data_IF_517582219081
#
_entry.id   IF_517582219081
#
_cell.length_a   1.000
_cell.length_b   1.000
_cell.length_c   1.000
_cell.angle_alpha   90.00
_cell.angle_beta   90.00
_cell.angle_gamma   90.00
#
_symmetry.space_group_name_H-M   'P 1'
#
loop_
_entity.id
_entity.type
_entity.pdbx_description
1 polymer ?
#
# COMPACT_ATOMS: atom_id res chain seq x y z
N UNK A 1 11.94 -0.27 1.06
CA UNK A 1 11.78 -0.20 2.36
C UNK A 1 10.51 0.04 2.83
N UNK A 2 9.55 1.23 2.56
CA UNK A 2 8.50 1.25 2.63
C UNK A 2 7.33 0.58 2.19
N UNK A 3 7.56 -0.34 1.08
CA UNK A 3 6.92 -1.65 0.57
C UNK A 3 6.78 -3.02 1.42
N UNK A 4 7.88 -3.00 1.93
CA UNK A 4 7.66 -3.94 2.99
C UNK A 4 7.65 -4.22 4.09
N UNK A 5 7.57 -2.47 4.57
CA UNK A 5 7.09 -2.13 6.02
C UNK A 5 5.73 -2.00 5.85
N UNK A 6 4.74 -1.78 4.97
CA UNK A 6 2.96 -1.67 4.53
C UNK A 6 2.69 -3.02 4.90
N UNK A 7 3.46 -3.88 4.14
CA UNK A 7 3.22 -5.38 3.97
C UNK A 7 3.48 -5.90 5.38
N UNK A 8 4.00 -5.76 6.28
CA UNK A 8 4.30 -6.10 7.59
C UNK A 8 3.16 -5.33 8.57
N UNK A 9 2.65 -4.21 8.45
CA UNK A 9 1.56 -3.43 9.25
C UNK A 9 0.35 -4.45 8.39
N UNK A 10 0.22 -4.71 7.35
CA UNK A 10 -1.41 -5.09 6.70
C UNK A 10 -1.46 -6.38 7.10
N UNK A 11 -0.54 -7.10 7.28
CA UNK A 11 0.07 -8.23 7.96
C UNK A 11 -0.85 -8.83 9.29
N UNK A 12 -0.03 -7.73 10.25
CA UNK A 12 -1.11 -7.41 11.30
C UNK A 12 -2.24 -7.15 11.80
N UNK A 13 -2.50 -6.36 10.61
CA UNK A 13 -3.90 -6.05 10.35
C UNK A 13 -5.14 -6.67 9.83
N UNK A 14 -4.49 -7.66 9.24
CA UNK A 14 -5.45 -8.76 8.51
C UNK A 14 -5.25 -10.11 8.89
N UNK A 15 -5.58 -10.62 10.12
CA UNK A 15 -4.92 -11.89 10.55
C UNK A 15 -3.30 -12.55 9.93
N UNK A 16 -2.58 -11.60 9.23
CA UNK A 16 -1.70 -12.68 7.91
C UNK A 16 -1.82 -12.49 6.44
N UNK A 17 -0.80 -12.22 6.18
CA UNK A 17 -1.15 -12.51 4.41
C UNK A 17 -1.50 -13.75 3.39
N UNK A 18 -1.91 -13.72 2.72
CA UNK A 18 -2.01 -14.92 1.87
C UNK A 18 -0.53 -14.46 1.05
N UNK A 19 0.33 -16.12 0.86
CA UNK A 19 1.20 -16.06 0.30
C UNK A 19 1.34 -16.01 -1.46
N UNK A 20 2.26 -15.86 -2.20
CA UNK A 20 2.19 -15.38 -3.48
C UNK A 20 2.25 -13.89 -3.46
N UNK A 21 2.05 -13.21 -4.60
CA UNK A 21 1.65 -12.00 -5.07
C UNK A 21 0.31 -11.78 -5.52
N UNK A 22 -0.72 -11.53 -4.46
CA UNK A 22 -1.83 -10.68 -4.37
C UNK A 22 -2.14 -9.25 -4.85
N UNK A 23 -2.99 -9.56 -5.81
CA UNK A 23 -3.23 -7.64 -6.18
C UNK A 23 -3.69 -7.10 -5.52
N UNK A 24 -4.51 -7.25 -4.55
CA UNK A 24 -4.92 -6.25 -3.05
C UNK A 24 -4.16 -5.85 -2.32
N UNK A 25 -2.74 -7.20 -1.95
CA UNK A 25 -1.66 -6.57 -1.10
C UNK A 25 -0.46 -6.09 -1.73
N UNK A 26 -0.14 -6.28 -2.86
CA UNK A 26 0.84 -5.55 -3.80
C UNK A 26 0.62 -4.01 -4.03
N UNK A 27 -1.35 -4.16 -4.45
CA UNK A 27 -1.30 -2.89 -4.87
C UNK A 27 -1.88 -1.74 -3.54
N UNK A 28 -2.07 -2.46 -2.21
CA UNK A 28 -2.25 -1.32 -0.81
C UNK A 28 -0.40 -1.20 -0.79
N UNK A 29 0.56 -1.91 -0.79
CA UNK A 29 2.04 -1.75 -0.96
C UNK A 29 2.52 -0.82 -0.82
N UNK A 30 2.30 -1.07 -2.71
CA UNK A 30 2.72 0.45 -3.52
C UNK A 30 2.20 1.40 -3.69
N UNK A 31 0.83 1.76 -3.16
CA UNK A 31 0.06 3.01 -2.81
C UNK A 31 0.55 3.41 -1.78
N UNK A 32 0.42 2.67 -0.95
CA UNK A 32 1.16 3.33 0.61
C UNK A 32 2.57 3.74 0.50
N UNK A 33 3.39 2.76 -0.05
CA UNK A 33 5.05 3.46 0.02
C UNK A 33 4.75 4.22 -0.79
N UNK A 34 3.95 4.97 -1.79
CA UNK A 34 4.06 6.07 -2.70
C UNK A 34 3.81 7.20 -1.78
N UNK A 35 2.69 7.21 -0.68
CA UNK A 35 1.97 8.37 -0.01
C UNK A 35 3.45 8.36 0.98
N UNK A 36 3.95 7.68 1.70
CA UNK A 36 5.02 7.81 2.39
C UNK A 36 6.00 8.56 1.94
N UNK A 37 6.64 7.86 1.24
CA UNK A 37 7.66 8.75 -0.03
C UNK A 37 7.22 10.76 -0.29
N UNK A 38 6.11 10.33 -0.02
CA UNK A 38 5.69 11.68 -0.61
C UNK A 38 5.75 12.63 1.21
N UNK A 39 4.98 11.68 1.80
CA UNK A 39 5.28 12.40 3.34
C UNK A 39 6.28 12.86 3.66
N UNK A 40 8.19 12.15 3.00
CA UNK A 40 9.16 11.75 3.85
C UNK A 40 10.22 12.58 3.04
N UNK A 41 9.07 13.40 1.75
CA UNK A 41 9.76 14.38 0.50
C UNK A 41 10.99 13.69 -0.19
N UNK A 42 11.00 12.40 -0.48
CA UNK A 42 11.27 11.37 -1.03
C UNK A 42 10.73 11.42 -2.94
N UNK A 43 9.88 11.98 -3.15
CA UNK A 43 9.33 12.38 -4.57
C UNK A 43 9.41 11.69 -5.39
N UNK A 44 9.02 10.51 -6.18
CA UNK A 44 9.35 9.69 -7.37
C UNK A 44 8.00 10.11 -8.15
N UNK A 45 8.91 10.96 -9.02
CA UNK A 45 8.03 11.55 -10.27
C UNK A 45 8.02 10.31 -11.94
N UNK A 46 8.58 9.37 -11.83
CA UNK A 46 8.81 8.41 -12.69
C UNK A 46 7.54 7.52 -13.20
N UNK A 47 6.45 7.97 -12.24
CA UNK A 47 5.39 6.90 -12.65
C UNK A 47 5.47 5.31 -12.35
N UNK A 48 6.94 4.90 -11.60
CA UNK A 48 7.36 3.74 -11.01
C UNK A 48 5.97 2.73 -10.63
N UNK A 49 5.21 3.54 -9.86
CA UNK A 49 3.65 2.81 -9.24
C UNK A 49 2.65 2.37 -9.73
N UNK A 50 2.62 3.56 -10.44
CA UNK A 50 1.58 3.19 -11.46
C UNK A 50 1.56 1.86 -12.41
N UNK A 51 3.09 1.92 -13.15
CA UNK A 51 3.71 0.35 -13.76
C UNK A 51 3.55 -0.37 -13.14
N UNK A 52 3.69 -0.31 -12.08
CA UNK A 52 3.80 -1.67 -11.10
C UNK A 52 2.64 -2.14 -10.86
N UNK A 53 1.74 -0.98 -10.44
CA UNK A 53 0.16 -1.32 -10.32
C UNK A 53 -0.73 -1.96 -11.81
N UNK A 54 -0.13 -1.59 -12.60
CA UNK A 54 -0.91 -2.29 -13.94
C UNK A 54 -0.13 -3.50 -14.05
N UNK A 55 1.13 -3.70 -13.79
CA UNK A 55 1.16 -5.50 -14.08
C UNK A 55 0.30 -6.48 -13.41
N UNK A 56 0.10 -6.01 -11.94
CA UNK A 56 -0.86 -6.40 -10.80
C UNK A 56 -2.55 -6.45 -11.78
N UNK A 57 -2.98 -5.52 -11.90
CA UNK A 57 -4.41 -5.14 -11.85
C UNK A 57 -4.69 -4.82 -13.68
N UNK A 58 -5.32 -5.19 -13.91
CA UNK A 58 -6.33 -5.21 -15.36
C UNK A 58 -6.96 -4.03 -15.31
N UNK A 59 -7.84 -3.72 -14.16
CA UNK A 59 -7.96 -2.60 -14.22
C UNK A 59 -7.71 -1.63 -12.77
N UNK A 60 -5.96 -0.87 -12.99
CA UNK A 60 -5.21 -0.10 -12.29
C UNK A 60 -6.23 0.96 -11.64
N UNK A 61 -7.35 1.18 -12.31
CA UNK A 61 -7.63 2.81 -10.76
C UNK A 61 -8.52 1.52 -10.05
N UNK A 62 -9.57 0.85 -10.54
CA UNK A 62 -10.35 0.08 -9.40
C UNK A 62 -9.39 -0.24 -8.35
N UNK A 63 -8.56 -1.22 -8.82
CA UNK A 63 -7.59 -1.87 -7.87
C UNK A 63 -7.02 -1.11 -6.82
N UNK A 64 -6.58 0.39 -6.96
CA UNK A 64 -6.19 1.28 -6.15
C UNK A 64 -7.47 1.68 -5.13
N UNK A 65 -8.40 2.09 -5.80
CA UNK A 65 -9.99 2.64 -5.20
C UNK A 65 -9.90 1.98 -3.78
N UNK A 66 -10.08 0.50 -4.11
CA UNK A 66 -10.45 -0.71 -3.59
C UNK A 66 -9.23 -1.07 -2.67
N UNK A 67 -8.02 -0.39 -2.45
CA UNK A 67 -7.36 -0.35 -1.50
C UNK A 67 -7.09 0.67 -0.13
N UNK A 68 -7.69 2.05 -0.75
CA UNK A 68 -7.45 3.22 -0.06
C UNK A 68 -7.87 3.47 1.61
N UNK A 69 -8.92 2.15 1.57
CA UNK A 69 -9.28 2.04 3.37
C UNK A 69 -7.92 0.94 4.03
N UNK A 70 -7.24 0.74 3.47
CA UNK A 70 -6.56 -0.36 4.13
C UNK A 70 -5.48 0.42 4.03
N UNK A 71 -4.94 1.32 3.21
CA UNK A 71 -3.61 1.97 3.23
C UNK A 71 -3.94 3.28 4.13
N UNK A 72 -5.16 3.77 4.69
CA UNK A 72 -5.76 4.58 5.44
C UNK A 72 -5.31 3.92 6.91
N UNK A 73 -5.85 2.62 7.38
CA UNK A 73 -5.65 1.47 8.35
C UNK A 73 -4.07 1.42 8.49
N UNK A 74 -3.48 1.09 7.55
CA UNK A 74 -1.98 1.39 7.72
C UNK A 74 -1.00 2.38 8.08
N UNK A 75 -1.90 3.47 7.47
CA UNK A 75 -1.04 4.66 7.87
C UNK A 75 -1.40 5.35 8.88
N UNK A 76 -2.54 5.14 9.70
CA UNK A 76 -2.90 5.11 11.17
C UNK A 76 -2.08 4.21 12.14
N UNK A 77 -1.75 2.96 12.04
CA UNK A 77 -0.72 2.32 12.89
C UNK A 77 0.77 2.94 12.87
N UNK A 78 1.10 3.41 11.33
CA UNK A 78 2.40 4.04 11.46
C UNK A 78 2.64 5.65 11.64
N UNK A 79 1.40 6.41 11.75
CA UNK A 79 1.40 7.48 12.17
C UNK A 79 1.15 8.22 13.76
N UNK A 80 -0.11 7.23 13.86
CA UNK A 80 -0.83 8.01 15.42
C UNK A 80 -0.71 6.52 16.31
N UNK A 81 0.13 5.15 15.59
CA UNK A 81 0.27 3.77 16.78
C UNK A 81 -1.49 3.49 17.31
N UNK A 82 -2.16 3.60 16.33
CA UNK A 82 -3.50 3.16 16.43
C UNK A 82 -4.18 2.54 15.26
N UNK A 83 -5.22 1.36 15.42
CA UNK A 83 -5.82 1.52 13.98
C UNK A 83 -7.13 2.04 13.55
N UNK A 84 -7.37 2.90 12.27
CA UNK A 84 -8.68 3.90 12.51
C UNK A 84 -9.73 2.92 12.71
N UNK A 85 -10.97 4.19 13.30
CA UNK A 85 -11.93 3.14 13.88
C UNK A 85 -13.27 3.00 12.36
#
# INVERSE_FOLDING_TARGET
FFHELTHAIHARLSSGLKGGQQVDQEVTAELCATVLMDFYGFRDHSGNAWHYIKHYAQDPLTAITRTLSTVEDVLSVLLEGRAAT
#
